data_IF_912577094792
#
_entry.id   IF_912577094792
#
_cell.length_a   1.000
_cell.length_b   1.000
_cell.length_c   1.000
_cell.angle_alpha   90.00
_cell.angle_beta   90.00
_cell.angle_gamma   90.00
#
_symmetry.space_group_name_H-M   'P 1'
#
loop_
_entity.id
_entity.type
_entity.pdbx_description
1 polymer ?
#
# COMPACT_ATOMS: atom_id res chain seq x y z
N UNK A 1 5.04 23.32 2.56
CA UNK A 1 3.53 22.57 3.17
C UNK A 1 3.08 23.76 4.53
N UNK A 2 4.29 24.25 5.53
CA UNK A 2 3.80 25.30 6.43
C UNK A 2 2.90 24.77 7.56
N UNK A 3 3.32 23.82 7.58
CA UNK A 3 3.22 22.69 9.04
C UNK A 3 2.12 22.19 9.00
N UNK A 4 0.86 22.22 7.47
CA UNK A 4 -0.04 21.52 7.98
C UNK A 4 -0.15 19.74 7.41
N UNK A 5 -0.70 18.79 7.49
CA UNK A 5 -0.71 17.71 7.20
C UNK A 5 -0.93 17.40 6.18
N UNK A 6 -0.27 16.72 5.27
CA UNK A 6 -0.38 16.69 3.84
C UNK A 6 -0.28 15.12 3.84
N UNK A 7 -0.78 13.86 2.91
CA UNK A 7 -0.45 12.90 2.74
C UNK A 7 0.58 13.24 1.17
N UNK A 8 2.07 12.35 1.78
CA UNK A 8 2.74 12.49 0.38
C UNK A 8 2.55 10.98 -0.49
N UNK A 9 1.90 10.93 -1.45
CA UNK A 9 1.87 9.31 -2.20
C UNK A 9 3.27 9.28 -2.76
N UNK A 10 3.60 8.11 -3.17
CA UNK A 10 4.68 7.85 -4.15
C UNK A 10 5.86 8.40 -3.03
N UNK A 11 6.25 8.11 -1.81
CA UNK A 11 7.26 8.97 -1.57
C UNK A 11 9.09 8.99 -1.79
N UNK A 12 9.09 7.63 -2.22
CA UNK A 12 10.11 7.58 -2.30
C UNK A 12 10.52 8.56 -4.17
N UNK A 13 9.51 8.88 -4.81
CA UNK A 13 9.60 9.15 -6.33
C UNK A 13 9.16 8.88 -7.56
N UNK A 14 9.81 7.73 -7.81
CA UNK A 14 9.41 6.76 -8.86
C UNK A 14 8.15 7.35 -9.38
N UNK A 15 7.05 6.91 -9.14
CA UNK A 15 5.63 7.39 -8.88
C UNK A 15 5.25 8.78 -8.85
N UNK A 16 6.74 9.65 -8.55
CA UNK A 16 6.44 11.20 -9.06
C UNK A 16 6.71 12.19 -7.89
N UNK A 17 7.21 13.56 -8.13
CA UNK A 17 7.66 13.91 -7.34
C UNK A 17 8.85 14.78 -7.82
N UNK A 18 9.42 15.69 -6.74
CA UNK A 18 10.83 16.91 -7.12
C UNK A 18 12.04 15.18 -6.95
N UNK A 19 12.62 15.89 -7.95
CA UNK A 19 13.93 15.07 -8.57
C UNK A 19 15.21 15.66 -7.90
N UNK A 20 15.93 15.02 -7.04
CA UNK A 20 16.14 12.89 -6.68
C UNK A 20 15.49 13.24 -5.17
N UNK A 21 15.08 14.24 -4.75
CA UNK A 21 14.63 14.57 -3.23
C UNK A 21 13.77 14.27 -2.83
N UNK A 22 12.42 14.30 -3.35
CA UNK A 22 11.20 14.36 -2.59
C UNK A 22 11.04 13.50 -1.45
N UNK A 23 11.75 12.06 -1.48
CA UNK A 23 11.55 11.35 -0.12
C UNK A 23 12.20 12.19 1.16
N UNK A 24 12.82 13.46 1.21
CA UNK A 24 13.13 14.15 2.48
C UNK A 24 11.50 14.27 2.97
N UNK A 25 10.83 14.17 2.61
CA UNK A 25 9.49 14.74 3.01
C UNK A 25 8.69 13.91 4.34
N UNK A 26 9.84 12.43 3.83
CA UNK A 26 9.66 11.27 5.20
C UNK A 26 10.04 11.88 6.32
N UNK A 27 10.95 12.28 6.81
CA UNK A 27 11.51 12.85 7.66
C UNK A 27 10.85 13.71 8.76
N UNK A 28 9.31 14.46 7.79
CA UNK A 28 8.54 15.44 8.21
C UNK A 28 7.56 15.22 9.43
N UNK A 29 7.25 15.99 10.15
CA UNK A 29 6.05 15.49 11.64
C UNK A 29 5.00 15.56 10.65
N UNK A 30 4.51 16.53 9.97
CA UNK A 30 2.77 17.11 9.31
C UNK A 30 3.06 16.26 8.24
N UNK A 31 3.82 14.94 7.71
CA UNK A 31 3.94 14.14 6.71
C UNK A 31 3.33 12.45 6.71
N UNK A 32 2.01 12.17 6.16
CA UNK A 32 1.86 11.08 6.31
C UNK A 32 2.26 10.46 5.14
N UNK A 33 3.62 10.11 4.69
CA UNK A 33 3.95 8.86 3.63
C UNK A 33 3.43 8.00 3.59
N UNK A 34 3.28 7.35 1.93
CA UNK A 34 2.86 6.38 1.46
C UNK A 34 4.44 6.04 0.52
N UNK A 35 3.99 4.50 -0.01
CA UNK A 35 4.66 3.93 -1.11
C UNK A 35 3.46 3.66 -1.88
N UNK A 36 3.97 3.65 -3.05
CA UNK A 36 3.36 2.84 -4.34
C UNK A 36 3.75 1.64 -4.83
N UNK A 37 2.94 0.43 -4.93
CA UNK A 37 3.58 -0.48 -4.87
C UNK A 37 4.83 -1.29 -5.62
N UNK A 38 4.88 -0.58 -7.24
CA UNK A 38 6.11 -1.49 -7.95
C UNK A 38 7.39 -1.34 -7.68
N UNK A 39 7.85 -0.47 -7.09
CA UNK A 39 9.05 -0.34 -6.52
C UNK A 39 9.07 -1.20 -5.42
N UNK A 40 8.26 -1.36 -4.59
CA UNK A 40 8.40 -2.75 -3.33
C UNK A 40 8.15 -4.04 -3.81
N UNK A 41 8.74 -4.93 -3.62
CA UNK A 41 10.38 -4.77 -3.00
C UNK A 41 11.55 -4.41 -3.84
N UNK A 42 12.43 -3.99 -4.01
CA UNK A 42 13.68 -3.67 -4.79
C UNK A 42 14.39 -5.35 -5.48
N UNK A 43 13.99 -5.11 -6.62
CA UNK A 43 14.22 -6.44 -7.52
C UNK A 43 15.18 -6.38 -8.48
N UNK A 44 15.68 -7.16 -9.15
CA UNK A 44 16.61 -7.40 -9.62
C UNK A 44 16.08 -6.03 -11.36
N UNK A 45 14.52 -6.65 -11.58
CA UNK A 45 13.98 -5.95 -13.04
C UNK A 45 13.57 -4.52 -12.60
N UNK A 46 13.22 -3.80 -11.57
CA UNK A 46 12.38 -2.94 -10.64
C UNK A 46 12.97 -2.19 -11.78
N UNK A 47 13.72 -1.47 -11.79
CA UNK A 47 14.77 -0.38 -12.53
C UNK A 47 14.27 -0.50 -14.05
N UNK A 48 14.74 -1.42 -14.66
CA UNK A 48 14.24 -1.39 -15.80
C UNK A 48 12.89 -1.41 -16.47
N UNK A 49 12.17 -2.23 -14.98
CA UNK A 49 10.29 -1.87 -15.88
C UNK A 49 9.97 -0.46 -15.17
N UNK A 50 10.38 0.28 -14.37
CA UNK A 50 9.76 1.54 -13.99
C UNK A 50 10.40 2.52 -15.20
N UNK A 51 11.19 2.00 -15.53
CA UNK A 51 12.48 3.34 -16.82
C UNK A 51 10.82 3.33 -17.64
N UNK A 52 10.80 1.96 -18.44
CA UNK A 52 9.52 1.91 -19.21
C UNK A 52 8.43 2.12 -19.20
N UNK A 53 7.54 1.83 -18.29
CA UNK A 53 6.61 2.33 -17.24
C UNK A 53 6.18 4.02 -17.03
N UNK A 54 7.38 4.18 -16.78
CA UNK A 54 7.42 5.94 -16.66
C UNK A 54 7.30 6.65 -18.20
N UNK A 55 8.09 6.09 -19.07
CA UNK A 55 7.54 6.55 -20.23
C UNK A 55 6.40 6.82 -20.80
N UNK A 56 5.91 5.40 -20.80
CA UNK A 56 4.51 5.33 -20.60
C UNK A 56 3.53 5.94 -20.71
N UNK A 57 3.18 5.90 -19.16
CA UNK A 57 2.70 6.81 -18.47
C UNK A 57 2.35 8.10 -18.33
N UNK A 58 3.48 8.84 -19.01
CA UNK A 58 3.60 9.90 -18.80
C UNK A 58 3.40 10.86 -20.22
N UNK A 59 3.16 9.05 -21.03
CA UNK A 59 3.31 9.79 -22.71
C UNK A 59 4.38 10.78 -22.95
N UNK A 60 5.77 9.95 -22.81
CA UNK A 60 6.84 10.22 -23.20
C UNK A 60 7.36 9.86 -24.58
N UNK A 61 8.19 10.26 -25.14
CA UNK A 61 8.35 10.17 -26.55
C UNK A 61 10.54 9.73 -26.57
N UNK A 62 10.71 8.20 -26.33
CA UNK A 62 11.91 7.91 -26.41
C UNK A 62 12.56 8.55 -27.56
N UNK A 63 12.73 9.29 -28.43
CA UNK A 63 13.77 10.37 -29.37
C UNK A 63 13.32 11.26 -29.14
N UNK A 64 12.97 12.23 -27.63
CA UNK A 64 13.19 13.56 -27.03
C UNK A 64 14.24 13.24 -25.68
N UNK A 65 15.40 13.23 -26.26
CA UNK A 65 16.57 13.48 -24.56
C UNK A 65 16.16 14.07 -23.42
N UNK A 66 15.48 15.03 -23.48
CA UNK A 66 14.61 15.75 -22.44
C UNK A 66 13.60 14.78 -21.79
N UNK A 67 12.51 14.01 -22.61
CA UNK A 67 11.97 13.04 -21.81
C UNK A 67 12.45 12.12 -21.51
N UNK A 68 13.42 11.29 -21.77
CA UNK A 68 14.93 10.55 -20.91
C UNK A 68 14.98 10.74 -20.18
N UNK A 69 15.58 12.42 -20.22
CA UNK A 69 16.08 12.65 -19.27
C UNK A 69 15.50 12.81 -17.63
N UNK A 70 13.90 13.18 -18.19
CA UNK A 70 13.00 13.23 -17.30
C UNK A 70 12.55 12.07 -16.38
N UNK A 71 12.23 11.12 -17.07
CA UNK A 71 12.45 9.49 -16.49
C UNK A 71 13.60 9.13 -15.89
N UNK A 72 14.81 9.24 -16.35
CA UNK A 72 15.82 9.13 -15.51
C UNK A 72 16.15 9.23 -14.20
N UNK A 73 15.67 10.29 -14.17
CA UNK A 73 15.58 11.56 -13.18
C UNK A 73 14.81 10.88 -12.02
N UNK A 74 13.75 10.53 -12.24
CA UNK A 74 12.36 9.51 -11.50
C UNK A 74 13.11 8.59 -11.18
N UNK A 75 13.51 7.17 -12.06
CA UNK A 75 14.57 6.32 -11.63
C UNK A 75 15.12 6.26 -10.95
N UNK A 76 15.31 5.79 -9.56
CA UNK A 76 16.71 5.61 -8.95
C UNK A 76 16.98 4.80 -8.05
N UNK A 77 17.86 3.49 -8.31
CA UNK A 77 18.05 2.82 -7.89
C UNK A 77 18.01 2.97 -5.97
N UNK A 78 18.78 4.11 -5.84
CA UNK A 78 18.96 4.59 -4.46
C UNK A 78 17.97 4.78 -3.89
N UNK A 79 17.34 5.67 -4.29
CA UNK A 79 15.93 5.68 -3.49
C UNK A 79 15.13 4.34 -3.64
N UNK A 80 14.87 3.75 -4.72
CA UNK A 80 14.29 2.02 -4.95
C UNK A 80 14.90 1.86 -3.74
N UNK A 81 16.21 1.60 -3.23
CA UNK A 81 16.84 0.71 -2.04
C UNK A 81 16.34 1.24 -0.68
N UNK A 82 16.25 2.25 -0.75
CA UNK A 82 16.60 2.73 0.65
C UNK A 82 15.01 3.30 0.88
N UNK A 83 13.62 3.17 0.18
CA UNK A 83 12.27 2.92 0.47
C UNK A 83 11.85 1.50 1.15
N UNK A 84 12.65 0.51 0.67
CA UNK A 84 12.42 -0.49 1.36
C UNK A 84 12.89 -0.73 2.61
N UNK A 85 13.81 -0.19 2.94
CA UNK A 85 14.55 -0.07 3.96
C UNK A 85 13.86 0.87 5.71
N UNK A 86 13.39 1.82 4.76
CA UNK A 86 12.48 3.25 5.55
C UNK A 86 11.06 2.79 5.56
N UNK A 87 10.62 1.30 4.71
CA UNK A 87 9.58 0.70 5.10
C UNK A 87 9.48 0.11 6.43
N UNK A 88 10.76 -0.67 6.51
CA UNK A 88 10.97 -1.67 7.56
C UNK A 88 11.33 -0.91 8.94
N UNK A 89 12.10 0.55 8.58
CA UNK A 89 12.59 1.22 9.95
C UNK A 89 10.69 1.71 10.30
N UNK A 90 9.97 1.96 9.42
CA UNK A 90 8.64 2.28 10.15
C UNK A 90 8.71 3.64 9.71
N UNK A 91 9.58 4.35 8.74
CA UNK A 91 9.37 5.62 8.28
C UNK A 91 8.49 6.02 7.52
N UNK A 92 8.55 4.95 6.63
CA UNK A 92 6.77 5.34 5.60
C UNK A 92 5.69 4.36 5.99
N UNK A 93 4.69 5.11 6.46
CA UNK A 93 3.46 4.33 6.98
C UNK A 93 2.48 3.84 6.35
N UNK A 94 2.49 4.37 5.00
CA UNK A 94 1.36 3.19 4.26
C UNK A 94 1.65 2.94 3.04
N UNK A 95 1.27 1.67 2.17
CA UNK A 95 1.52 1.40 1.03
C UNK A 95 0.09 1.65 0.33
N UNK A 96 0.32 1.60 -0.79
CA UNK A 96 -0.77 1.95 -1.68
C UNK A 96 -0.73 1.62 -3.11
N UNK A 97 -1.22 1.22 -3.99
CA UNK A 97 -1.25 1.16 -5.51
C UNK A 97 -0.82 1.98 -6.90
N UNK A 98 -1.41 2.87 -6.67
CA UNK A 98 -1.55 3.56 -7.70
C UNK A 98 -1.85 3.14 -9.11
N UNK A 99 -3.01 2.47 -9.06
CA UNK A 99 -3.72 1.71 -9.83
C UNK A 99 -3.77 2.13 -10.85
N UNK A 100 -3.46 1.26 -12.09
CA UNK A 100 -2.94 1.55 -13.63
C UNK A 100 -2.34 2.97 -14.04
N UNK A 101 -2.00 3.69 -13.28
CA UNK A 101 -0.71 4.55 -13.21
C UNK A 101 0.59 4.70 -12.62
N UNK A 102 1.15 3.77 -12.88
CA UNK A 102 2.35 3.25 -12.55
C UNK A 102 2.01 2.09 -11.36
N UNK A 103 1.09 1.65 -10.82
CA UNK A 103 0.70 0.55 -10.19
C UNK A 103 -0.34 -0.32 -10.36
N UNK A 104 -0.45 -1.33 -9.32
CA UNK A 104 -0.71 -3.03 -9.67
C UNK A 104 -1.93 -3.00 -8.54
N UNK A 105 -3.11 -2.75 -8.58
CA UNK A 105 -4.19 -2.44 -7.86
C UNK A 105 -4.51 -4.00 -6.78
N UNK A 106 -4.56 -4.97 -7.40
CA UNK A 106 -4.35 -6.75 -6.85
C UNK A 106 -2.81 -6.56 -6.16
N UNK A 107 -1.92 -6.42 -5.90
CA UNK A 107 -0.53 -6.70 -5.36
C UNK A 107 -0.38 -5.76 -3.85
N UNK A 108 -1.00 -4.93 -3.67
CA UNK A 108 -0.85 -3.96 -2.47
C UNK A 108 -0.47 -5.27 -1.31
N UNK A 109 -1.10 -5.83 -0.87
CA UNK A 109 -1.36 -6.71 0.28
C UNK A 109 0.11 -8.01 -0.34
N UNK A 110 0.54 -8.48 -0.70
CA UNK A 110 1.02 -8.93 -1.70
C UNK A 110 2.93 -8.42 -1.61
N UNK A 111 3.21 -7.26 -2.20
CA UNK A 111 4.03 -6.50 -2.15
C UNK A 111 4.68 -5.95 -0.89
N UNK A 112 3.66 -5.59 0.09
CA UNK A 112 3.43 -5.17 1.70
C UNK A 112 4.38 -6.53 2.10
N UNK A 113 3.75 -7.89 1.67
CA UNK A 113 4.25 -9.35 2.43
C UNK A 113 5.52 -9.33 1.94
N UNK A 114 5.80 -9.41 0.90
CA UNK A 114 7.43 -10.25 0.18
C UNK A 114 8.64 -8.53 0.45
N UNK A 115 8.19 -7.39 0.66
CA UNK A 115 9.10 -6.54 1.49
C UNK A 115 9.46 -6.94 2.89
N UNK A 116 7.95 -7.28 3.63
CA UNK A 116 8.75 -7.75 4.75
C UNK A 116 9.61 -9.10 4.97
N UNK A 117 9.39 -9.64 4.16
CA UNK A 117 9.62 -11.17 3.61
C UNK A 117 11.81 -10.68 3.24
N UNK A 118 11.47 -9.97 2.35
CA UNK A 118 12.77 -9.78 2.13
C UNK A 118 13.72 -8.55 3.05
N UNK A 119 13.55 -7.72 3.83
CA UNK A 119 13.94 -6.80 4.97
C UNK A 119 14.27 -7.75 6.17
N UNK A 120 13.35 -8.88 6.30
CA UNK A 120 14.40 -10.44 7.29
C UNK A 120 15.21 -10.71 6.87
N UNK A 121 15.27 -11.18 6.00
CA UNK A 121 16.20 -11.79 5.18
C UNK A 121 17.64 -10.75 5.21
N UNK A 122 17.75 -9.93 4.72
CA UNK A 122 18.93 -8.78 4.58
C UNK A 122 19.10 -7.77 5.75
N UNK A 123 18.08 -7.76 6.71
CA UNK A 123 18.78 -7.04 7.75
C UNK A 123 18.48 -8.10 9.51
N UNK A 124 17.55 -9.29 9.68
CA UNK A 124 17.47 -10.26 11.20
C UNK A 124 15.91 -10.04 11.21
N UNK A 125 15.89 -10.60 12.61
CA UNK A 125 14.61 -9.89 12.88
C UNK A 125 14.89 -8.77 13.58
N UNK A 126 13.50 -8.28 13.49
CA UNK A 126 13.19 -6.80 14.23
C UNK A 126 13.82 -6.70 15.88
N UNK A 127 13.46 -5.38 16.53
CA UNK A 127 13.64 -5.44 17.55
C UNK A 127 12.33 -5.69 18.30
N UNK A 128 12.75 -6.33 19.25
CA UNK A 128 11.57 -7.21 19.78
C UNK A 128 11.12 -8.18 19.49
N UNK A 129 11.60 -8.96 18.53
CA UNK A 129 11.19 -10.17 17.78
C UNK A 129 12.00 -11.21 17.69
N UNK A 130 12.19 -12.33 17.69
CA UNK A 130 12.89 -13.58 17.65
C UNK A 130 13.37 -14.66 16.71
N UNK A 131 14.02 -15.73 16.79
CA UNK A 131 13.98 -16.68 15.72
C UNK A 131 12.31 -17.78 15.58
N UNK A 132 11.97 -17.14 16.53
CA UNK A 132 10.88 -17.92 16.22
C UNK A 132 9.62 -17.41 15.94
N UNK A 133 9.64 -15.84 15.67
CA UNK A 133 8.32 -15.26 15.22
C UNK A 133 8.92 -13.94 15.34
N UNK A 134 8.31 -13.30 14.21
CA UNK A 134 8.40 -11.74 13.20
C UNK A 134 7.27 -10.86 13.98
N UNK A 135 6.13 -10.99 14.85
CA UNK A 135 5.21 -10.38 15.08
C UNK A 135 5.12 -8.94 15.07
N UNK A 136 6.15 -7.58 15.73
CA UNK A 136 6.47 -6.74 15.71
C UNK A 136 6.52 -6.07 14.11
N UNK A 137 7.32 -6.63 13.45
CA UNK A 137 7.75 -6.61 11.73
C UNK A 137 6.11 -6.99 11.09
N UNK A 138 5.48 -8.09 11.21
CA UNK A 138 4.07 -8.42 11.29
C UNK A 138 2.90 -7.31 11.42
N UNK A 139 2.80 -6.75 12.17
CA UNK A 139 2.16 -5.76 13.03
C UNK A 139 2.58 -4.45 12.47
N UNK A 140 3.74 -3.87 12.21
CA UNK A 140 4.14 -2.88 10.92
C UNK A 140 3.59 -3.25 9.99
N UNK A 141 3.70 -4.20 9.45
CA UNK A 141 3.73 -4.00 7.78
C UNK A 141 2.15 -3.92 7.16
N UNK A 142 1.05 -4.98 8.57
CA UNK A 142 -0.19 -5.24 8.13
C UNK A 142 -0.73 -3.19 8.72
N UNK A 143 -0.16 -3.20 9.37
CA UNK A 143 -1.14 -1.66 9.70
C UNK A 143 -0.98 -0.48 8.14
N UNK A 144 0.13 -0.70 7.62
CA UNK A 144 0.48 0.23 6.14
C UNK A 144 -0.70 -0.35 5.24
N UNK A 145 -1.43 -0.92 4.96
CA UNK A 145 -2.35 -1.11 4.31
C UNK A 145 -3.85 -1.71 5.02
N UNK A 146 -4.04 -1.61 6.16
CA UNK A 146 -5.17 -1.41 6.70
C UNK A 146 -5.57 -0.30 7.79
N UNK A 147 -5.37 0.07 8.93
CA UNK A 147 -5.38 1.05 10.06
C UNK A 147 -4.48 2.18 9.62
N UNK A 148 -3.10 2.59 8.98
CA UNK A 148 -2.84 3.60 8.02
C UNK A 148 -3.72 4.27 7.89
N UNK A 149 -3.87 3.67 6.39
CA UNK A 149 -4.44 4.16 5.61
C UNK A 149 -5.81 5.30 5.75
N UNK A 150 -6.17 4.16 6.41
CA UNK A 150 -7.82 4.56 7.09
C UNK A 150 -7.69 5.70 7.87
N UNK A 151 -6.71 6.05 8.57
CA UNK A 151 -6.19 7.08 9.53
C UNK A 151 -6.19 8.24 8.79
N UNK A 152 -5.28 8.06 7.33
CA UNK A 152 -4.64 9.22 6.72
C UNK A 152 -6.25 9.08 6.24
N UNK A 153 -6.74 8.72 5.84
CA UNK A 153 -8.29 9.15 4.89
C UNK A 153 -9.37 9.54 5.70
N UNK A 154 -8.89 9.73 7.38
CA UNK A 154 -10.30 9.82 8.17
C UNK A 154 -11.35 9.46 8.25
N UNK A 155 -11.43 8.04 8.33
CA UNK A 155 -12.07 6.91 8.08
C UNK A 155 -12.06 5.10 8.77
N UNK A 156 -10.91 5.72 9.95
CA UNK A 156 -10.18 4.40 11.16
C UNK A 156 -11.34 4.42 12.00
N UNK A 157 -12.27 5.42 12.32
CA UNK A 157 -13.89 4.83 13.41
C UNK A 157 -14.68 3.69 12.38
N UNK A 158 -14.60 3.75 11.05
CA UNK A 158 -15.40 2.74 10.58
C UNK A 158 -14.36 1.66 10.10
N UNK A 159 -13.51 1.62 9.64
CA UNK A 159 -12.61 0.40 8.78
C UNK A 159 -11.59 0.36 9.39
N UNK A 160 -10.46 -0.48 8.81
CA UNK A 160 -9.23 -0.44 8.78
C UNK A 160 -8.63 -1.55 10.06
N UNK A 161 -9.23 -1.81 10.62
CA UNK A 161 -8.45 -3.02 11.89
C UNK A 161 -9.75 -3.74 11.98
N UNK A 162 -9.58 -4.98 12.64
CA UNK A 162 -10.45 -6.03 13.46
C UNK A 162 -10.78 -5.55 14.93
N UNK A 163 -11.47 -4.69 15.37
CA UNK A 163 -11.96 -3.96 16.54
C UNK A 163 -13.73 -3.81 16.41
N UNK A 164 -14.23 -3.68 17.47
CA UNK A 164 -15.28 -4.10 18.49
C UNK A 164 -15.55 -2.89 17.92
N UNK A 165 -17.16 -2.76 17.25
CA UNK A 165 -17.40 -1.17 16.74
C UNK A 165 -17.21 -0.53 15.70
N UNK A 166 -16.40 -1.32 14.60
CA UNK A 166 -15.96 -1.10 13.07
C UNK A 166 -16.48 -1.97 12.11
N UNK A 167 -16.68 -1.49 11.17
CA UNK A 167 -17.55 -2.40 10.09
C UNK A 167 -17.20 -4.32 10.05
N UNK A 168 -17.41 -5.09 9.78
CA UNK A 168 -17.07 -6.64 9.35
C UNK A 168 -16.62 -6.84 8.23
N UNK A 169 -15.77 -5.93 7.51
CA UNK A 169 -14.94 -6.01 6.44
C UNK A 169 -13.62 -7.30 6.86
N UNK A 170 -14.06 -8.60 6.34
CA UNK A 170 -13.08 -9.16 6.69
C UNK A 170 -12.10 -9.99 6.07
N UNK A 171 -10.97 -10.04 5.88
CA UNK A 171 -10.56 -10.99 4.51
C UNK A 171 -10.29 -12.39 5.53
N UNK A 172 -10.31 -13.19 5.24
CA UNK A 172 -9.82 -14.98 5.34
C UNK A 172 -9.02 -15.13 4.89
N UNK A 173 -7.89 -15.91 4.95
CA UNK A 173 -6.67 -16.69 4.35
C UNK A 173 -6.69 -17.84 5.38
N UNK A 174 -6.54 -18.55 4.16
CA UNK A 174 -5.26 -20.16 4.43
C UNK A 174 -4.21 -19.58 4.41
N UNK A 175 -3.22 -20.30 5.76
CA UNK A 175 -1.99 -19.86 6.19
C UNK A 175 -0.77 -20.12 4.76
N UNK A 176 -1.04 -20.86 3.77
CA UNK A 176 -0.25 -21.70 2.76
C UNK A 176 -0.46 -20.26 1.59
N UNK A 177 -1.44 -19.61 1.81
CA UNK A 177 -1.53 -18.65 0.71
C UNK A 177 -1.96 -16.81 0.95
N UNK A 178 -1.57 -16.79 2.17
CA UNK A 178 -1.66 -15.72 3.17
C UNK A 178 -0.84 -14.30 2.16
N UNK A 179 -1.41 -12.88 2.23
CA UNK A 179 -0.53 -12.19 1.73
C UNK A 179 -0.96 -12.19 -0.27
N UNK A 180 -1.04 -13.76 -1.03
CA UNK A 180 -0.95 -13.75 -2.05
C UNK A 180 -2.97 -14.24 -2.59
N UNK A 181 -3.33 -14.77 -2.16
CA UNK A 181 -4.96 -14.95 -2.36
C UNK A 181 -5.47 -15.44 -1.09
N UNK A 182 -6.36 -14.94 -0.92
CA UNK A 182 -7.72 -14.81 0.11
C UNK A 182 -8.63 -16.28 0.02
N UNK A 183 -9.27 -17.06 1.12
CA UNK A 183 -10.30 -17.57 0.89
C UNK A 183 -11.76 -17.09 0.63
N UNK A 184 -11.74 -15.84 1.37
CA UNK A 184 -13.18 -15.05 1.09
C UNK A 184 -12.85 -13.68 1.57
N UNK A 185 -13.72 -12.89 0.87
CA UNK A 185 -13.96 -11.41 1.37
C UNK A 185 -15.10 -11.42 1.81
N UNK A 186 -15.45 -10.18 3.61
CA UNK A 186 -16.68 -10.08 3.85
C UNK A 186 -16.61 -8.61 3.53
N UNK A 187 -17.58 -8.20 3.78
CA UNK A 187 -18.35 -6.90 3.24
C UNK A 187 -19.40 -6.62 4.53
N UNK A 188 -19.55 -5.83 5.51
CA UNK A 188 -20.27 -5.91 6.61
C UNK A 188 -20.53 -7.42 6.81
N UNK A 189 -19.82 -8.28 7.10
CA UNK A 189 -20.33 -9.39 7.30
C UNK A 189 -21.28 -10.75 6.66
N UNK A 190 -20.98 -9.82 5.38
CA UNK A 190 -21.90 -10.84 4.22
C UNK A 190 -20.46 -10.98 3.44
N UNK A 191 -20.16 -12.32 2.51
CA UNK A 191 -19.02 -12.91 2.19
C UNK A 191 -19.09 -11.81 0.35
N UNK A 192 -18.79 -11.24 0.40
CA UNK A 192 -19.01 -10.30 -1.53
C UNK A 192 -17.85 -11.32 -2.22
N UNK A 193 -16.73 -11.76 -2.38
CA UNK A 193 -16.08 -12.60 -3.03
C UNK A 193 -15.35 -13.67 -2.24
N UNK A 194 -15.13 -14.92 -3.21
CA UNK A 194 -14.34 -15.89 -2.41
C UNK A 194 -14.40 -17.00 -3.35
N UNK A 195 -13.34 -17.90 -3.41
CA UNK A 195 -13.21 -19.34 -3.90
C UNK A 195 -14.41 -20.12 -4.41
N UNK A 196 -14.45 -20.37 -5.50
CA UNK A 196 -15.95 -21.29 -5.81
C UNK A 196 -15.52 -22.16 -6.91
N UNK A 197 -15.55 -23.53 -6.97
CA UNK A 197 -15.27 -24.48 -7.68
C UNK A 197 -16.53 -24.42 -8.85
N UNK A 198 -16.61 -25.73 -9.28
CA UNK A 198 -17.61 -25.60 -10.44
C UNK A 198 -19.25 -26.18 -9.99
N UNK A 199 -19.90 -25.22 -10.02
CA UNK A 199 -21.42 -24.52 -9.96
C UNK A 199 -22.25 -25.92 -9.75
N UNK A 200 -21.75 -26.39 -10.77
CA UNK A 200 -23.28 -27.87 -11.33
C UNK A 200 -22.70 -28.69 -10.45
N UNK A 201 -21.58 -28.98 -9.85
CA UNK A 201 -20.97 -30.49 -8.83
C UNK A 201 -21.71 -30.36 -7.54
N UNK A 202 -21.73 -31.60 -7.21
CA UNK A 202 -22.08 -31.84 -5.79
C UNK A 202 -21.80 -31.19 -4.46
N UNK A 203 -20.55 -30.44 -4.88
CA UNK A 203 -20.04 -29.82 -3.87
C UNK A 203 -19.30 -28.37 -4.29
N UNK A 204 -18.76 -27.70 -3.93
CA UNK A 204 -18.67 -26.50 -3.57
C UNK A 204 -16.59 -26.45 -4.04
N UNK A 205 -15.97 -27.44 -3.91
CA UNK A 205 -14.63 -28.01 -3.89
C UNK A 205 -14.18 -28.82 -5.36
N UNK A 206 -15.33 -29.23 -6.25
CA UNK A 206 -14.42 -29.55 -6.85
C UNK A 206 -14.03 -28.62 -8.37
N UNK A 207 -13.19 -28.67 -9.14
CA UNK A 207 -12.50 -27.97 -10.10
C UNK A 207 -13.48 -27.46 -10.87
N UNK A 208 -13.59 -26.27 -12.14
CA UNK A 208 -12.29 -25.49 -11.28
C UNK A 208 -12.46 -24.03 -10.66
N UNK A 209 -11.38 -23.98 -9.69
CA UNK A 209 -11.58 -23.18 -8.43
C UNK A 209 -11.09 -22.03 -8.70
N UNK A 210 -11.56 -20.78 -8.81
CA UNK A 210 -11.61 -19.34 -9.09
C UNK A 210 -12.58 -18.46 -8.06
N UNK A 211 -11.85 -17.07 -8.02
CA UNK A 211 -12.20 -16.41 -7.09
C UNK A 211 -13.69 -16.09 -8.03
N UNK A 212 -14.44 -15.76 -7.56
CA UNK A 212 -15.90 -15.45 -7.83
C UNK A 212 -16.38 -14.39 -6.95
N UNK A 213 -17.64 -13.01 -7.54
CA UNK A 213 -18.43 -12.29 -6.99
C UNK A 213 -19.46 -13.48 -6.35
N UNK A 214 -19.58 -13.28 -5.01
CA UNK A 214 -20.66 -13.89 -4.08
C UNK A 214 -21.69 -12.81 -4.12
N UNK A 215 -22.72 -13.79 -3.13
CA UNK A 215 -23.87 -12.69 -2.83
C UNK A 215 -24.09 -11.37 -1.95
N UNK A 216 -22.64 -10.91 -1.48
CA UNK A 216 -22.99 -9.93 -0.75
C UNK A 216 -22.12 -8.65 -2.23
N UNK A 217 -22.21 -8.79 -2.86
CA UNK A 217 -21.95 -8.00 -4.36
C UNK A 217 -22.95 -7.99 -5.65
N UNK A 218 -23.93 -8.91 -4.48
CA UNK A 218 -25.22 -8.85 -5.94
C UNK A 218 -25.96 -7.99 -5.42
N UNK A 219 -27.22 -7.18 -6.63
CA UNK A 219 -28.40 -6.69 -6.14
C UNK A 219 -27.92 -5.48 -5.16
N UNK A 220 -29.08 -5.16 -4.34
CA UNK A 220 -29.26 -4.74 -2.99
C UNK A 220 -28.53 -4.83 -2.28
N UNK A 221 -27.79 -5.98 -1.76
CA UNK A 221 -26.85 -6.09 -1.07
C UNK A 221 -25.37 -5.82 -1.21
N UNK A 222 -24.93 -5.02 -2.33
CA UNK A 222 -24.28 -4.54 -2.74
C UNK A 222 -24.11 -2.97 -2.14
N UNK A 223 -25.60 -2.42 -1.75
CA UNK A 223 -25.32 -1.27 -1.63
C UNK A 223 -25.31 -1.09 0.65
N UNK A 224 -26.23 -2.40 0.91
CA UNK A 224 -25.97 -2.46 1.83
C UNK A 224 -24.79 -2.88 3.02
N UNK A 225 -24.12 -3.45 2.11
CA UNK A 225 -22.46 -3.95 2.57
C UNK A 225 -21.47 -3.23 2.18
N UNK A 226 -21.52 -2.10 1.55
CA UNK A 226 -20.86 -1.01 0.95
C UNK A 226 -20.70 0.47 1.48
N UNK A 227 -19.42 0.56 1.58
CA UNK A 227 -20.07 2.66 2.48
C UNK A 227 -19.48 3.10 1.17
N UNK A 228 -20.00 4.49 0.83
CA UNK A 228 -19.45 5.57 0.41
C UNK A 228 -19.03 6.52 1.45
N UNK A 229 -17.72 7.36 1.32
CA UNK A 229 -17.19 7.86 2.20
C UNK A 229 -17.01 9.38 1.54
N UNK A 230 -18.00 10.56 2.35
CA UNK A 230 -18.04 11.64 1.88
C UNK A 230 -17.37 12.62 2.63
N UNK A 231 -17.63 14.26 2.05
CA UNK A 231 -17.31 15.20 2.97
C UNK A 231 -18.00 15.01 4.17
N UNK A 232 -17.99 15.62 5.35
CA UNK A 232 -18.56 15.94 6.77
C UNK A 232 -19.22 17.00 5.41
N UNK A 233 -19.47 17.71 5.32
CA UNK A 233 -20.14 18.87 4.76
C UNK A 233 -21.51 18.06 3.55
N UNK A 234 -21.17 17.79 2.46
CA UNK A 234 -21.71 16.43 1.87
C UNK A 234 -23.14 15.69 2.91
N UNK A 235 -22.37 14.96 4.25
CA UNK A 235 -22.90 14.33 5.15
C UNK A 235 -24.37 15.01 5.35
N UNK A 236 -24.22 16.21 6.03
CA UNK A 236 -24.95 17.07 6.66
C UNK A 236 -26.10 17.58 6.16
N UNK A 237 -25.85 18.23 4.21
CA UNK A 237 -26.28 18.39 3.45
C UNK A 237 -27.43 17.07 3.01
N UNK A 238 -27.54 16.13 3.34
CA UNK A 238 -28.15 15.47 2.66
C UNK A 238 -27.91 14.97 1.23
N UNK A 239 -26.56 14.72 1.50
CA UNK A 239 -26.38 14.23 -0.53
C UNK A 239 -26.99 12.48 -0.28
N UNK A 240 -26.62 11.77 1.03
CA UNK A 240 -27.37 10.41 0.14
C UNK A 240 -29.02 10.64 -0.94
N UNK A 241 -29.53 11.02 0.14
CA UNK A 241 -31.04 11.50 -0.52
C UNK A 241 -31.29 12.15 -1.77
N UNK A 242 -30.48 13.06 -1.52
CA UNK A 242 -30.37 14.23 -2.94
C UNK A 242 -30.29 13.39 -4.55
N UNK A 243 -28.97 12.39 -3.81
CA UNK A 243 -28.36 11.84 -5.54
C UNK A 243 -29.09 10.33 -5.25
N UNK A 244 -29.82 10.00 -3.98
CA UNK A 244 -30.60 8.82 -4.27
C UNK A 244 -29.74 7.17 -4.10
N UNK A 245 -28.73 7.50 -3.39
CA UNK A 245 -27.61 6.82 -3.24
C UNK A 245 -28.27 5.25 -2.48
N UNK A 246 -28.20 4.07 -2.87
CA UNK A 246 -28.13 3.10 -2.01
C UNK A 246 -27.40 2.56 -1.34
N UNK A 247 -26.23 3.52 -1.59
CA UNK A 247 -25.19 2.72 -0.52
C UNK A 247 -25.21 3.08 1.14
N UNK A 248 -24.25 2.53 2.12
CA UNK A 248 -23.86 3.06 3.66
C UNK A 248 -23.43 4.25 3.07
N UNK A 249 -23.73 5.31 3.28
CA UNK A 249 -23.08 7.16 3.44
C UNK A 249 -22.61 7.39 4.69
N UNK A 250 -21.25 7.45 4.79
CA UNK A 250 -20.53 8.07 6.22
C UNK A 250 -19.70 8.97 5.96
N UNK A 251 -19.78 10.09 6.62
CA UNK A 251 -18.28 11.60 6.73
C UNK A 251 -17.04 11.16 7.20
N UNK A 252 -15.92 11.01 6.28
CA UNK A 252 -15.08 11.88 6.74
C UNK A 252 -14.46 12.42 8.22
N UNK A 253 -13.57 12.32 8.86
CA UNK A 253 -13.29 13.10 9.92
C UNK A 253 -11.75 13.48 10.21
N UNK A 254 -11.29 14.10 11.19
CA UNK A 254 -10.25 14.54 11.74
C UNK A 254 -9.01 13.69 10.62
N UNK A 255 -8.93 14.80 9.61
CA UNK A 255 -7.90 14.78 8.58
C UNK A 255 -6.87 15.67 8.42
N UNK A 256 -6.79 16.74 9.57
CA UNK A 256 -6.50 18.12 9.61
C UNK A 256 -5.24 18.36 10.87
N UNK A 257 -5.71 17.44 12.15
CA UNK A 257 -4.81 17.15 13.03
C UNK A 257 -3.77 16.10 13.23
N UNK A 258 -3.34 15.61 12.23
CA UNK A 258 -2.71 14.34 12.25
C UNK A 258 -1.40 14.76 11.80
N UNK A 259 -0.58 14.10 12.54
CA UNK A 259 1.02 13.79 12.43
C UNK A 259 1.43 12.69 12.08
N UNK A 260 2.63 12.49 11.57
CA UNK A 260 3.92 10.92 11.43
C UNK A 260 3.10 10.26 12.97
N UNK A 261 3.32 10.64 14.42
CA UNK A 261 3.11 10.11 15.55
C UNK A 261 1.69 9.17 15.38
N UNK A 262 0.60 9.73 14.79
CA UNK A 262 -0.47 9.06 14.44
C UNK A 262 -0.21 7.66 13.82
N UNK A 263 0.50 7.20 12.90
CA UNK A 263 0.64 6.08 12.24
C UNK A 263 1.06 5.47 13.05
N UNK A 264 0.19 4.09 13.51
CA UNK A 264 0.45 2.61 13.94
C UNK A 264 1.83 2.10 13.62
N UNK A 265 2.24 1.71 14.64
CA UNK A 265 4.06 0.82 14.14
C UNK A 265 5.06 1.64 13.19
N UNK A 266 3.88 3.28 12.53
CA UNK A 266 5.26 3.23 11.65
C UNK A 266 5.49 4.92 11.61
N UNK A 267 5.59 5.02 12.87
CA UNK A 267 5.72 6.97 13.94
C UNK A 267 6.86 7.24 13.46
N UNK A 268 7.91 6.50 12.98
CA UNK A 268 9.39 6.90 12.64
C UNK A 268 9.36 8.21 11.67
N UNK A 269 10.23 9.01 12.35
CA UNK A 269 10.33 10.44 11.70
C UNK A 269 12.21 10.65 12.13
N UNK A 270 12.29 10.17 10.98
CA UNK A 270 13.87 10.26 11.03
C UNK A 270 14.33 12.31 11.49
N UNK A 271 15.05 12.19 12.19
CA UNK A 271 15.74 13.23 12.53
C UNK A 271 16.32 14.15 10.86
N UNK A 272 17.19 13.90 10.31
CA UNK A 272 17.71 14.11 9.20
C UNK A 272 17.17 12.99 7.59
N UNK A 273 17.02 13.31 6.66
CA UNK A 273 16.80 12.57 5.39
C UNK A 273 18.27 13.30 4.64
N UNK A 274 18.67 13.19 3.81
CA UNK A 274 19.90 13.69 2.89
C UNK A 274 19.69 12.67 1.33
N UNK A 275 19.95 13.83 0.09
CA UNK A 275 20.07 12.47 -0.92
C UNK A 275 20.63 13.82 -1.69
N UNK A 276 22.14 12.73 -1.52
CA UNK A 276 22.90 13.69 -2.61
C UNK A 276 22.67 13.69 -3.80
N UNK A 277 22.49 15.36 -4.83
CA UNK A 277 21.87 15.61 -5.89
C UNK A 277 22.72 14.75 -7.30
N UNK A 278 23.97 14.16 -7.00
CA UNK A 278 24.86 14.20 -8.23
C UNK A 278 24.85 12.26 -8.11
N UNK A 279 25.06 11.29 -7.37
CA UNK A 279 25.00 10.32 -7.09
C UNK A 279 23.99 9.25 -6.37
N UNK A 280 23.09 10.18 -5.99
CA UNK A 280 21.19 9.85 -5.43
C UNK A 280 21.20 9.11 -3.82
N UNK A 281 22.66 8.60 -3.50
CA UNK A 281 22.68 8.29 -2.06
C UNK A 281 21.88 8.83 -1.09
N UNK A 282 21.44 7.95 -0.48
CA UNK A 282 20.70 8.15 0.32
C UNK A 282 21.19 8.34 2.13
N UNK A 283 20.89 9.30 2.96
CA UNK A 283 22.06 9.03 3.99
C UNK A 283 20.69 9.45 5.03
N UNK A 284 20.72 8.72 5.73
CA UNK A 284 19.56 8.76 7.45
C UNK A 284 20.39 9.11 8.91
N UNK A 285 20.26 10.11 9.24
CA UNK A 285 20.35 10.02 10.50
C UNK A 285 22.34 10.22 10.66
N UNK A 286 22.73 10.86 9.31
CA UNK A 286 24.50 10.55 9.34
C UNK A 286 24.52 8.93 9.02
N UNK A 287 23.82 8.06 8.28
CA UNK A 287 24.28 6.72 8.08
C UNK A 287 23.48 6.75 6.32
N UNK A 288 24.89 5.46 5.64
CA UNK A 288 23.78 5.52 4.33
C UNK A 288 23.27 4.32 4.47
N UNK A 289 21.99 4.38 3.83
CA UNK A 289 20.41 3.48 3.34
C UNK A 289 20.67 3.15 2.53
N UNK A 290 20.53 1.71 2.50
CA UNK A 290 20.57 0.78 1.28
C UNK A 290 20.01 -0.44 1.12
N UNK A 291 19.75 -1.34 0.30
CA UNK A 291 19.68 -2.81 0.59
C UNK A 291 20.26 -3.16 -1.24
N UNK A 292 20.45 -4.69 -0.80
CA UNK A 292 20.98 -5.09 -2.53
C UNK A 292 19.82 -5.55 -3.23
N UNK A 293 19.36 -5.42 -4.36
CA UNK A 293 18.11 -6.40 -4.77
C UNK A 293 17.98 -7.88 -4.89
N UNK A 294 17.03 -8.39 -5.13
CA UNK A 294 16.99 -9.64 -4.88
C UNK A 294 16.05 -10.26 -6.33
N UNK A 295 16.48 -11.49 -6.99
CA UNK A 295 16.41 -12.17 -7.90
C UNK A 295 14.75 -12.73 -7.71
N UNK A 296 14.78 -13.39 -6.12
CA UNK A 296 13.15 -14.22 -6.25
C UNK A 296 12.79 -13.25 -4.94
N UNK A 297 11.39 -13.51 -4.97
CA UNK A 297 10.66 -13.33 -3.63
C UNK A 297 9.70 -14.29 -3.31
N UNK A 298 9.12 -14.17 -2.15
CA UNK A 298 7.89 -15.36 -1.69
C UNK A 298 6.64 -14.69 -2.47
N UNK A 299 5.66 -15.78 -2.32
CA UNK A 299 4.61 -15.24 -3.08
C UNK A 299 4.39 -14.77 -4.33
N UNK A 300 4.95 -15.23 -5.42
CA UNK A 300 5.34 -14.91 -6.86
C UNK A 300 5.12 -16.54 -7.08
N UNK A 301 5.60 -16.81 -8.16
CA UNK A 301 5.76 -17.87 -9.12
C UNK A 301 5.07 -19.55 -8.77
N UNK A 302 5.11 -19.43 -7.14
CA UNK A 302 4.27 -20.73 -6.95
C UNK A 302 3.22 -20.78 -6.81
N UNK A 303 2.55 -19.26 -6.81
CA UNK A 303 0.58 -18.86 -6.37
C UNK A 303 0.22 -18.88 -7.94
N UNK A 304 0.90 -18.48 -9.17
CA UNK A 304 0.24 -17.27 -9.85
C UNK A 304 0.54 -18.34 -11.04
N UNK A 305 -0.35 -18.59 -12.07
CA UNK A 305 -0.61 -19.25 -13.61
C UNK A 305 0.52 -18.29 -14.37
N UNK A 306 0.49 -17.16 -14.33
CA UNK A 306 0.89 -15.90 -15.19
C UNK A 306 1.71 -15.18 -14.08
#
# INVERSE_FOLDING_TARGET
FAGRTVHAFHSEGAGGGHAPDIMVVTGQKNILSSSTNPTDPYTTNVVDELFDMTMVCHHLDPKVPEDVAFAESRVRKQTIAAEDVLQDMGAISVMTSDAMAMGRVGEVAMRCWQLADKMKMQRGPLKGDSEYNDNNRIKRYVAKYTINPAIVNGISEYIGSVEVGKYADLVIWEPSRFGTKPKMVLKAGVISYGIMGDASSSLPTPEPRLMKDLYGALGKSCGKSNIAFVSAYAYEHGIKERLGLDKIVLPVKNTRNLTKRDMKWNDYTPKTIKIDPQSFVVTIDGEEITCEPVERISLAQRYYLF
#
